data_IF_608680050179
#
_entry.id   IF_608680050179
#
_cell.length_a   1.000
_cell.length_b   1.000
_cell.length_c   1.000
_cell.angle_alpha   90.00
_cell.angle_beta   90.00
_cell.angle_gamma   90.00
#
_symmetry.space_group_name_H-M   'P 1'
#
loop_
_entity.id
_entity.type
_entity.pdbx_description
1 polymer ?
#
# COMPACT_ATOMS: atom_id res chain seq x y z
N UNK A 1 -1.00 -9.99 17.07
CA UNK A 1 -0.32 -9.65 15.64
C UNK A 1 -1.22 -9.78 14.64
N UNK A 2 -1.34 -9.29 13.52
CA UNK A 2 -2.04 -9.56 11.96
C UNK A 2 -1.96 -11.10 11.43
N UNK A 3 -3.46 -11.26 11.05
CA UNK A 3 -3.21 -12.94 10.33
C UNK A 3 -2.73 -12.24 8.89
N UNK A 4 -2.43 -13.44 8.26
CA UNK A 4 -2.58 -13.32 6.19
C UNK A 4 -3.50 -12.17 6.04
N UNK A 5 -4.85 -12.97 5.55
CA UNK A 5 -5.80 -12.80 5.77
C UNK A 5 -6.61 -11.20 5.73
N UNK A 6 -5.47 -10.61 7.53
CA UNK A 6 -5.61 -9.34 7.56
C UNK A 6 -4.86 -7.88 6.68
N UNK A 7 -3.81 -9.14 6.53
CA UNK A 7 -2.46 -8.23 5.74
C UNK A 7 -2.78 -8.16 4.27
N UNK A 8 -4.02 -8.72 3.44
CA UNK A 8 -4.23 -9.06 2.48
C UNK A 8 -5.42 -7.87 2.11
N UNK A 9 -6.57 -7.86 3.19
CA UNK A 9 -7.51 -6.78 3.59
C UNK A 9 -7.64 -6.45 4.58
N UNK A 10 -6.50 -5.01 4.43
CA UNK A 10 -7.20 -4.57 5.83
C UNK A 10 -8.85 -3.91 5.67
N UNK A 11 -9.35 -4.28 5.13
CA UNK A 11 -11.00 -3.43 5.45
C UNK A 11 -11.38 -4.04 6.71
N UNK A 12 -11.14 -5.39 6.31
CA UNK A 12 -11.66 -6.33 7.81
C UNK A 12 -11.36 -6.13 8.99
N UNK A 13 -10.18 -5.48 8.80
CA UNK A 13 -9.77 -5.19 10.40
C UNK A 13 -10.63 -3.97 10.86
N UNK A 14 -11.56 -4.42 11.45
CA UNK A 14 -12.83 -4.03 12.38
C UNK A 14 -12.51 -4.12 13.88
N UNK A 15 -13.16 -3.76 15.24
CA UNK A 15 -12.79 -3.32 16.44
C UNK A 15 -12.60 -4.74 17.00
N UNK A 16 -12.60 -5.82 17.08
CA UNK A 16 -12.63 -6.82 17.85
C UNK A 16 -11.02 -7.36 17.45
N UNK A 17 -10.79 -7.58 15.95
CA UNK A 17 -9.23 -7.48 15.43
C UNK A 17 -8.36 -6.51 15.91
N UNK A 18 -8.74 -5.11 15.90
CA UNK A 18 -7.74 -4.41 16.17
C UNK A 18 -7.41 -4.46 17.80
N UNK A 19 -8.19 -4.94 18.45
CA UNK A 19 -7.73 -5.46 19.77
C UNK A 19 -7.00 -6.34 19.88
N UNK A 20 -7.16 -7.64 19.11
CA UNK A 20 -6.16 -9.06 19.04
C UNK A 20 -5.15 -8.08 18.54
N UNK A 21 -4.93 -7.34 17.58
CA UNK A 21 -3.50 -7.36 17.11
C UNK A 21 -3.28 -6.48 18.29
N UNK A 22 -3.59 -4.91 18.70
CA UNK A 22 -2.82 -4.60 19.85
C UNK A 22 -2.30 -5.39 20.96
N UNK A 23 -3.13 -6.22 21.57
CA UNK A 23 -2.65 -7.23 22.85
C UNK A 23 -1.59 -8.43 21.84
N UNK A 24 -1.80 -8.85 20.82
CA UNK A 24 -0.64 -9.59 20.18
C UNK A 24 0.80 -9.27 19.22
N UNK A 25 0.86 -7.69 19.71
CA UNK A 25 1.91 -6.65 19.06
C UNK A 25 2.63 -5.99 20.10
N UNK A 26 2.09 -5.74 20.95
CA UNK A 26 2.11 -4.86 22.32
C UNK A 26 1.69 -3.32 21.78
N UNK A 27 1.06 -2.85 20.87
CA UNK A 27 0.86 -1.71 20.15
C UNK A 27 -0.68 -0.63 20.69
N UNK A 28 -0.86 0.26 20.39
CA UNK A 28 -1.40 1.04 20.48
C UNK A 28 -3.31 0.79 20.17
N UNK A 29 -3.67 1.27 20.46
CA UNK A 29 -5.16 1.22 19.40
C UNK A 29 -5.28 2.41 18.26
N UNK A 30 -4.13 3.42 18.70
CA UNK A 30 -4.23 4.78 18.15
C UNK A 30 -3.59 4.30 17.05
N UNK A 31 -1.93 3.85 17.36
CA UNK A 31 -1.34 3.65 16.40
C UNK A 31 -1.87 2.73 15.17
N UNK A 32 -2.71 1.87 15.42
CA UNK A 32 -3.09 0.69 14.58
C UNK A 32 -3.82 1.71 13.72
N UNK A 33 -4.54 2.49 14.19
CA UNK A 33 -5.82 3.17 13.42
C UNK A 33 -5.09 4.44 12.32
N UNK A 34 -4.04 4.58 13.17
CA UNK A 34 -3.24 5.68 11.92
C UNK A 34 -2.21 4.42 10.82
N UNK A 35 -1.65 3.55 11.63
CA UNK A 35 -1.61 2.88 10.18
C UNK A 35 -2.28 2.46 9.30
N UNK A 36 -3.50 1.97 9.45
CA UNK A 36 -5.00 1.62 8.29
C UNK A 36 -5.17 2.64 7.99
N UNK A 37 -5.15 3.93 8.64
CA UNK A 37 -5.29 5.24 7.31
C UNK A 37 -4.31 5.42 6.29
N UNK A 38 -2.98 5.45 7.08
CA UNK A 38 -1.87 5.57 6.12
C UNK A 38 -1.55 4.57 4.71
N UNK A 39 -2.21 3.57 5.16
CA UNK A 39 -2.46 2.42 3.80
C UNK A 39 -3.20 2.74 3.16
N UNK A 40 -4.61 3.42 3.76
CA UNK A 40 -5.89 4.03 2.85
C UNK A 40 -5.43 5.01 1.90
N UNK A 41 -5.08 5.99 2.64
CA UNK A 41 -4.24 7.11 2.05
C UNK A 41 -3.50 6.53 0.43
N UNK A 42 -2.58 5.54 0.90
CA UNK A 42 -1.50 5.15 -0.12
C UNK A 42 -1.77 4.37 -1.00
N UNK A 43 -3.09 3.58 -0.67
CA UNK A 43 -3.84 2.48 -1.99
C UNK A 43 -4.88 3.15 -2.66
N UNK A 44 -5.58 4.44 -2.17
CA UNK A 44 -6.33 6.13 -2.79
C UNK A 44 -5.20 6.75 -4.04
N UNK A 45 -4.39 6.70 -4.12
CA UNK A 45 -3.00 6.96 -4.75
C UNK A 45 -2.50 6.59 -5.46
N UNK A 46 -2.25 4.93 -5.04
CA UNK A 46 -2.10 3.95 -6.07
C UNK A 46 -2.91 3.58 -6.99
N UNK A 47 -4.59 3.71 -6.72
CA UNK A 47 -5.49 3.58 -7.41
C UNK A 47 -5.92 4.99 -8.55
N UNK A 48 -5.60 5.87 -8.22
CA UNK A 48 -5.80 6.90 -8.75
C UNK A 48 -4.35 7.00 -10.01
N UNK A 49 -3.53 6.81 -9.62
CA UNK A 49 -2.29 6.52 -10.23
C UNK A 49 -2.39 5.36 -11.72
N UNK A 50 -3.14 4.35 -11.33
CA UNK A 50 -3.38 3.37 -12.09
C UNK A 50 -4.58 3.71 -13.18
N UNK A 51 -5.38 4.62 -12.24
CA UNK A 51 -6.77 5.13 -13.29
C UNK A 51 -6.15 5.83 -14.64
N UNK A 52 -5.08 6.90 -14.34
CA UNK A 52 -4.42 7.85 -14.78
C UNK A 52 -3.81 7.21 -16.35
N UNK A 53 -2.85 6.14 -15.57
CA UNK A 53 -2.87 5.39 -16.25
C UNK A 53 -3.28 4.67 -17.58
N UNK A 54 -4.34 4.04 -17.08
CA UNK A 54 -5.33 3.24 -18.28
C UNK A 54 -6.11 4.58 -18.56
N UNK A 55 -6.53 5.93 -18.63
CA UNK A 55 -6.96 6.90 -19.55
C UNK A 55 -6.48 7.42 -19.98
N UNK A 56 -5.09 7.40 -20.25
CA UNK A 56 -4.29 8.07 -21.14
C UNK A 56 -3.65 7.11 -21.76
N UNK A 57 -3.98 6.86 -23.29
CA UNK A 57 -3.69 6.01 -24.17
C UNK A 57 -2.17 6.16 -24.73
N UNK A 58 -1.31 4.83 -25.25
CA UNK A 58 -0.53 4.47 -25.66
C UNK A 58 0.99 5.65 -25.04
N UNK A 59 0.75 6.37 -23.52
CA UNK A 59 1.80 6.25 -22.96
C UNK A 59 1.89 6.32 -21.35
N UNK A 60 2.11 5.28 -20.69
CA UNK A 60 1.73 4.73 -19.48
C UNK A 60 2.77 6.24 -18.88
N UNK A 61 2.41 6.33 -17.43
CA UNK A 61 3.51 7.75 -16.46
C UNK A 61 4.75 7.13 -16.98
N UNK A 62 5.47 8.50 -17.37
CA UNK A 62 6.66 8.75 -17.58
C UNK A 62 7.71 8.07 -16.68
N UNK A 63 8.39 6.62 -16.39
CA UNK A 63 9.08 6.59 -15.25
C UNK A 63 9.92 7.61 -15.43
N UNK A 64 9.99 8.26 -13.96
CA UNK A 64 10.19 9.40 -13.42
C UNK A 64 12.12 9.32 -14.35
N UNK A 65 12.31 10.85 -15.24
CA UNK A 65 13.66 10.90 -15.83
C UNK A 65 14.74 10.09 -15.36
N UNK A 66 15.38 8.94 -15.45
CA UNK A 66 16.63 8.59 -15.01
C UNK A 66 16.33 7.08 -14.67
N UNK A 67 14.91 6.80 -14.62
CA UNK A 67 14.56 5.11 -13.79
C UNK A 67 14.78 4.48 -14.82
N UNK A 68 14.63 5.04 -16.13
CA UNK A 68 15.13 4.05 -17.25
C UNK A 68 16.32 3.61 -17.42
N UNK A 69 17.40 4.67 -17.22
CA UNK A 69 18.52 4.48 -17.59
C UNK A 69 19.43 3.47 -16.08
N UNK A 70 18.44 3.52 -14.71
CA UNK A 70 18.70 2.93 -13.58
C UNK A 70 18.46 1.20 -13.62
N UNK A 71 17.23 1.11 -14.51
CA UNK A 71 16.50 -0.20 -15.00
C UNK A 71 17.70 -0.66 -15.44
N UNK A 72 18.09 -0.15 -17.00
CA UNK A 72 18.76 -0.60 -17.84
C UNK A 72 20.23 -0.88 -16.84
N UNK A 73 20.69 -0.48 -16.06
CA UNK A 73 21.98 -0.34 -15.64
C UNK A 73 21.91 -1.48 -13.97
N UNK A 74 21.00 -1.97 -13.36
CA UNK A 74 20.69 -2.64 -12.59
C UNK A 74 20.24 -3.83 -12.80
N UNK A 75 18.83 -4.04 -13.92
CA UNK A 75 18.05 -5.04 -14.27
C UNK A 75 18.15 -5.83 -15.27
N UNK A 76 18.78 -6.36 -15.53
CA UNK A 76 19.34 -6.81 -16.78
C UNK A 76 19.62 -8.12 -15.87
N UNK A 77 18.80 -8.77 -15.44
CA UNK A 77 18.45 -10.18 -15.12
C UNK A 77 16.62 -10.40 -15.64
#
# INVERSE_FOLDING_TARGET
SMTQDEKENPKIIKKTRKRRIAIGSGTEYAVINKMLDQYNQMKKFMKRFMQMRKKGGKGGPKLPPGFDQLFKQFGGL
#
